data_IF_427207660122
#
_entry.id   IF_427207660122
#
_cell.length_a   1.000
_cell.length_b   1.000
_cell.length_c   1.000
_cell.angle_alpha   90.00
_cell.angle_beta   90.00
_cell.angle_gamma   90.00
#
_symmetry.space_group_name_H-M   'P 1'
#
loop_
_entity.id
_entity.type
_entity.pdbx_description
1 polymer ?
#
# COMPACT_ATOMS: atom_id res chain seq x y z
N UNK A 1 -4.80 -35.08 7.38
CA UNK A 1 -5.47 -34.04 8.54
C UNK A 1 -4.80 -33.08 7.35
N UNK A 2 -6.34 -32.51 6.75
CA UNK A 2 -6.22 -31.55 5.81
C UNK A 2 -5.58 -30.35 6.14
N UNK A 3 -4.43 -29.79 5.42
CA UNK A 3 -4.00 -28.16 6.18
C UNK A 3 -5.32 -27.13 5.93
N UNK A 4 -5.91 -26.72 7.23
CA UNK A 4 -6.78 -25.68 6.89
C UNK A 4 -5.93 -24.37 6.44
N UNK A 5 -5.41 -24.80 5.40
CA UNK A 5 -5.02 -22.69 5.23
C UNK A 5 -6.20 -21.98 5.07
N UNK A 6 -5.82 -21.10 5.99
CA UNK A 6 -6.17 -20.27 6.37
C UNK A 6 -6.25 -19.07 5.58
N UNK A 7 -6.83 -18.71 4.64
CA UNK A 7 -6.83 -18.07 3.72
C UNK A 7 -6.32 -16.66 4.55
N UNK A 8 -4.88 -15.41 4.40
CA UNK A 8 -4.77 -14.93 5.06
C UNK A 8 -5.41 -13.69 4.19
N UNK A 9 -6.18 -12.62 4.92
CA UNK A 9 -6.61 -11.62 4.29
C UNK A 9 -5.24 -10.80 4.03
N UNK A 10 -5.95 -10.65 2.44
CA UNK A 10 -5.11 -9.55 2.02
C UNK A 10 -6.09 -8.10 1.21
N UNK A 11 -5.11 -7.40 1.69
CA UNK A 11 -6.00 -6.38 1.27
C UNK A 11 -4.76 -5.29 0.38
N UNK A 12 -5.49 -4.53 -0.73
CA UNK A 12 -4.65 -3.94 -1.36
C UNK A 12 -5.50 -2.20 -1.65
N UNK A 13 -4.58 -1.32 -1.48
CA UNK A 13 -4.87 0.27 -1.09
C UNK A 13 -4.29 0.81 -2.42
N UNK A 14 -4.65 1.99 -3.17
CA UNK A 14 -4.80 2.76 -4.02
C UNK A 14 -5.06 4.22 -3.68
N UNK A 15 -3.88 4.24 -3.06
CA UNK A 15 -4.07 6.12 -3.11
C UNK A 15 -4.35 6.73 -4.43
N UNK A 16 -5.89 7.47 -4.22
CA UNK A 16 -5.88 8.95 -5.42
C UNK A 16 -4.90 9.73 -5.04
N UNK A 17 -4.09 10.16 -6.07
CA UNK A 17 -2.79 11.07 -5.57
C UNK A 17 -3.07 12.28 -5.87
N UNK A 18 -4.04 13.05 -5.08
CA UNK A 18 -4.14 14.28 -5.11
C UNK A 18 -3.67 14.97 -3.96
N UNK A 19 -2.81 15.66 -4.37
CA UNK A 19 -2.21 16.81 -3.36
C UNK A 19 -2.79 17.42 -2.23
N UNK A 20 -3.33 16.51 -0.93
CA UNK A 20 -3.92 16.93 0.35
C UNK A 20 -3.82 15.73 0.76
N UNK A 21 -4.21 14.51 0.56
CA UNK A 21 -4.72 13.40 1.27
C UNK A 21 -3.17 12.28 1.37
N UNK A 22 -2.26 12.52 1.28
CA UNK A 22 -0.89 11.77 1.26
C UNK A 22 -0.94 11.17 3.01
N UNK A 23 -1.78 11.84 4.23
CA UNK A 23 -1.39 11.19 5.03
C UNK A 23 -2.34 9.73 5.37
N UNK A 24 -3.74 9.87 5.42
CA UNK A 24 -4.46 8.94 5.57
C UNK A 24 -4.10 7.30 4.55
N UNK A 25 -4.05 7.66 3.49
CA UNK A 25 -3.15 6.25 2.63
C UNK A 25 -2.17 5.56 2.89
N UNK A 26 -1.57 5.96 3.52
CA UNK A 26 0.18 5.35 4.69
C UNK A 26 0.12 5.11 5.61
N UNK A 27 -1.14 5.25 6.90
CA UNK A 27 -1.13 4.71 7.84
C UNK A 27 -2.28 3.68 7.88
N UNK A 28 -2.79 3.63 6.94
CA UNK A 28 -3.75 2.57 7.00
C UNK A 28 -3.45 1.25 6.70
N UNK A 29 -2.68 1.33 5.17
CA UNK A 29 -1.78 -0.24 5.61
C UNK A 29 -1.04 -0.84 6.47
N UNK A 30 -0.33 -0.02 7.14
CA UNK A 30 0.22 -0.46 9.01
C UNK A 30 -0.84 -0.48 9.62
N UNK A 31 -2.14 -0.46 10.11
CA UNK A 31 -2.70 -0.77 10.90
C UNK A 31 -3.34 -1.97 10.37
N UNK A 32 -3.74 -2.78 9.37
CA UNK A 32 -3.74 -3.88 8.57
C UNK A 32 -2.48 -4.98 9.58
N UNK A 33 -1.46 -4.35 8.52
CA UNK A 33 0.19 -4.99 8.98
C UNK A 33 0.13 -5.08 10.04
N UNK A 34 0.32 -4.75 10.67
CA UNK A 34 0.21 -4.72 12.24
C UNK A 34 -0.90 -6.10 13.10
N UNK A 35 -1.68 -5.98 12.74
CA UNK A 35 -2.92 -7.43 12.72
C UNK A 35 -2.13 -8.44 12.30
N UNK A 36 -1.26 -8.68 11.32
CA UNK A 36 -0.92 -10.07 10.73
C UNK A 36 -1.46 -9.96 8.81
N UNK A 37 -2.23 -8.78 8.78
CA UNK A 37 -3.02 -8.90 7.73
C UNK A 37 -2.18 -8.44 6.48
N UNK A 38 -2.08 -9.49 5.34
CA UNK A 38 -0.77 -8.65 4.13
C UNK A 38 -1.61 -7.35 3.57
N UNK A 39 -0.87 -6.29 3.52
CA UNK A 39 -0.93 -5.27 2.99
C UNK A 39 -0.55 -4.63 1.35
N UNK A 40 -0.98 -4.24 0.30
CA UNK A 40 -0.11 -3.82 -0.66
C UNK A 40 -0.22 -2.54 -1.43
N UNK A 41 0.04 -2.13 -1.18
CA UNK A 41 0.06 -0.18 -1.37
C UNK A 41 0.35 -0.22 -3.25
N UNK A 42 -1.15 -0.19 -4.04
CA UNK A 42 -0.82 -0.20 -5.48
C UNK A 42 -0.62 1.51 -5.67
N UNK A 43 0.40 1.77 -6.35
CA UNK A 43 0.69 3.29 -7.17
C UNK A 43 1.26 3.52 -8.63
N UNK A 44 1.70 4.52 -8.73
CA UNK A 44 2.38 4.75 -10.30
C UNK A 44 4.03 4.69 -9.87
N UNK A 45 4.61 4.33 -11.12
CA UNK A 45 5.99 4.87 -10.96
C UNK A 45 6.82 6.21 -10.62
N UNK A 46 5.54 7.06 -11.03
CA UNK A 46 5.99 8.49 -10.85
C UNK A 46 5.65 8.74 -9.42
N UNK A 47 5.01 8.05 -8.56
CA UNK A 47 4.73 8.19 -7.30
C UNK A 47 5.18 7.68 -6.08
N UNK A 48 5.58 6.04 -6.92
CA UNK A 48 6.36 5.35 -5.94
C UNK A 48 7.34 6.03 -5.08
N UNK A 49 8.10 6.77 -5.44
CA UNK A 49 8.86 7.69 -4.43
C UNK A 49 8.54 8.13 -3.06
N UNK A 50 7.44 9.29 -3.69
CA UNK A 50 6.60 9.49 -2.25
C UNK A 50 6.08 8.79 -1.46
N UNK A 51 5.49 7.56 -1.92
CA UNK A 51 4.83 6.26 -0.81
C UNK A 51 6.02 6.11 -0.12
N UNK A 52 6.98 5.46 -0.96
CA UNK A 52 7.96 4.81 -0.26
C UNK A 52 8.88 6.42 0.89
N UNK A 53 9.18 7.07 0.61
CA UNK A 53 9.32 8.35 1.72
C UNK A 53 8.41 8.07 2.80
N UNK A 54 7.07 8.11 2.53
CA UNK A 54 6.00 8.32 3.55
C UNK A 54 6.01 6.91 4.33
N UNK A 55 6.12 6.00 4.03
CA UNK A 55 6.02 4.71 5.21
C UNK A 55 7.66 4.68 5.38
N UNK A 56 8.70 4.72 4.69
CA UNK A 56 10.09 4.95 5.84
C UNK A 56 9.69 5.52 6.69
N UNK A 57 9.55 7.22 6.64
CA UNK A 57 9.19 8.09 7.49
C UNK A 57 8.07 7.91 9.18
N UNK A 58 7.47 6.73 8.67
CA UNK A 58 7.21 5.93 9.88
C UNK A 58 7.51 5.00 10.36
N UNK A 59 7.41 4.92 11.79
CA UNK A 59 8.11 3.73 12.31
C UNK A 59 7.12 2.79 12.56
N UNK A 60 7.38 1.54 11.50
CA UNK A 60 6.56 0.02 11.92
C UNK A 60 7.74 -0.72 12.00
N UNK A 61 7.64 -1.62 12.98
CA UNK A 61 8.10 -2.95 13.15
C UNK A 61 7.77 -3.88 12.28
N UNK A 62 9.01 -3.87 10.98
CA UNK A 62 8.61 -5.34 10.75
C UNK A 62 7.10 -6.10 9.92
N UNK A 63 6.70 -4.82 9.53
CA UNK A 63 4.79 -5.25 8.65
C UNK A 63 5.21 -5.46 7.59
N UNK A 64 4.73 -6.77 6.84
CA UNK A 64 4.53 -6.69 5.40
C UNK A 64 3.85 -6.19 4.36
N UNK A 65 4.19 -5.04 4.51
CA UNK A 65 3.71 -3.83 3.70
C UNK A 65 4.84 -3.82 2.08
N UNK A 66 3.74 -3.92 0.94
CA UNK A 66 4.43 -4.35 -0.20
C UNK A 66 3.83 -3.34 -1.25
N UNK A 67 4.85 -2.78 -1.97
CA UNK A 67 4.32 -1.57 -2.78
C UNK A 67 4.45 -2.33 -4.43
N UNK A 68 3.01 -2.06 -4.85
CA UNK A 68 3.18 -2.66 -6.38
C UNK A 68 2.92 -1.38 -7.57
N UNK A 69 3.43 -1.03 -8.18
CA UNK A 69 3.38 -0.06 -9.09
C UNK A 69 2.99 -0.63 -10.50
N UNK A 70 2.10 0.22 -11.09
CA UNK A 70 1.28 -0.28 -12.13
C UNK A 70 1.56 0.97 -13.14
N UNK A 71 1.65 0.35 -14.45
CA UNK A 71 1.72 1.49 -15.76
C UNK A 71 0.65 1.56 -15.91
N UNK A 72 0.21 3.13 -15.74
CA UNK A 72 -0.78 3.46 -16.10
C UNK A 72 -0.72 4.12 -17.44
N UNK A 73 -0.63 3.91 -18.67
CA UNK A 73 -0.71 4.74 -19.69
C UNK A 73 -1.44 5.76 -19.80
N UNK A 74 -1.35 6.47 -19.03
CA UNK A 74 -2.43 7.93 -19.04
C UNK A 74 -2.24 8.86 -20.40
N UNK A 75 -3.47 8.24 -21.57
CA UNK A 75 -4.01 8.86 -22.21
C UNK A 75 -4.45 9.52 -22.06
N UNK A 76 -4.59 11.00 -21.66
CA UNK A 76 -5.42 12.08 -21.33
C UNK A 76 -6.31 12.06 -20.60
N UNK A 77 -6.41 12.75 -19.33
CA UNK A 77 -7.32 12.83 -18.65
C UNK A 77 -7.03 14.32 -17.91
N UNK A 78 -7.54 15.35 -19.32
CA UNK A 78 -7.08 16.58 -19.57
C UNK A 78 -7.89 17.24 -21.00
#
# INVERSE_FOLDING_TARGET
>A
MGSCEYQRLHIFFFPFLAHGHMIPTVDMPKSFAEKGVKATIITTPLNAPFIFKAIEKSKTNGNDIHIQTILINSLKIY
#
